data_IF_865427638681
#
_entry.id   IF_865427638681
#
_cell.length_a   1.000
_cell.length_b   1.000
_cell.length_c   1.000
_cell.angle_alpha   90.00
_cell.angle_beta   90.00
_cell.angle_gamma   90.00
#
_symmetry.space_group_name_H-M   'P 1'
#
loop_
_entity.id
_entity.type
_entity.pdbx_description
1 polymer ?
#
# COMPACT_ATOMS: atom_id res chain seq x y z
N UNK A 1 2.52 -25.85 -49.40
CA UNK A 1 2.00 -23.88 -49.53
C UNK A 1 1.38 -23.92 -48.12
N UNK A 2 2.35 -24.09 -46.93
CA UNK A 2 2.01 -23.54 -45.65
C UNK A 2 1.78 -22.08 -45.24
N UNK A 3 0.75 -21.77 -45.73
CA UNK A 3 0.28 -20.27 -45.08
C UNK A 3 0.52 -20.19 -43.38
N UNK A 4 1.41 -19.56 -43.09
CA UNK A 4 2.34 -19.34 -41.40
C UNK A 4 0.79 -17.81 -41.33
N UNK A 5 -0.37 -18.11 -40.77
CA UNK A 5 -0.98 -16.62 -40.47
C UNK A 5 -0.17 -15.85 -38.87
N UNK A 6 0.31 -14.95 -39.45
CA UNK A 6 0.50 -13.90 -38.27
C UNK A 6 -0.31 -13.26 -37.50
N UNK A 7 -1.00 -14.21 -36.45
CA UNK A 7 -1.74 -13.32 -35.79
C UNK A 7 -1.03 -12.25 -34.81
N UNK A 8 -1.68 -11.11 -35.34
CA UNK A 8 -1.65 -9.95 -34.66
C UNK A 8 -2.19 -9.51 -33.57
N UNK A 9 -0.68 -9.95 -32.32
CA UNK A 9 -1.40 -9.47 -30.60
C UNK A 9 -1.55 -8.04 -30.79
N UNK A 10 -3.08 -7.49 -30.40
CA UNK A 10 -3.52 -6.32 -30.55
C UNK A 10 -3.35 -5.88 -28.96
N UNK A 11 -3.06 -4.71 -28.70
CA UNK A 11 -1.94 -3.94 -27.59
C UNK A 11 -3.15 -4.72 -26.48
N UNK A 12 -1.90 -5.21 -25.82
CA UNK A 12 -2.35 -5.49 -24.27
C UNK A 12 -2.43 -4.24 -23.36
N UNK A 13 -3.72 -3.94 -23.13
CA UNK A 13 -4.29 -2.62 -21.92
C UNK A 13 -3.51 -3.37 -20.74
N UNK A 14 -2.54 -3.04 -20.49
CA UNK A 14 -1.97 -3.44 -18.88
C UNK A 14 -2.42 -2.16 -17.78
N UNK A 15 -2.88 -2.60 -16.89
CA UNK A 15 -2.97 -1.74 -15.78
C UNK A 15 -1.59 -0.91 -15.59
N UNK A 16 -2.10 0.72 -15.72
CA UNK A 16 -0.79 1.63 -15.83
C UNK A 16 -0.87 1.84 -14.47
N UNK A 17 0.53 2.60 -13.82
CA UNK A 17 0.15 3.16 -12.35
C UNK A 17 -0.82 3.76 -11.98
N UNK A 18 -1.17 3.45 -10.52
CA UNK A 18 -2.18 4.46 -10.37
C UNK A 18 -2.07 5.83 -9.28
N UNK A 19 -2.22 6.32 -8.81
CA UNK A 19 -1.59 7.74 -8.41
C UNK A 19 -1.93 7.54 -6.67
N UNK A 20 -1.61 7.55 -5.92
CA UNK A 20 -2.05 6.89 -4.41
C UNK A 20 -1.94 7.39 -3.56
N UNK A 21 -2.52 7.90 -2.44
CA UNK A 21 -2.05 8.66 -1.06
C UNK A 21 -2.38 7.46 -0.36
N UNK A 22 -1.33 6.92 0.65
CA UNK A 22 -0.79 6.16 1.53
C UNK A 22 -0.83 7.11 3.06
N UNK A 23 -1.74 6.37 4.13
CA UNK A 23 -1.69 6.60 4.91
C UNK A 23 -1.37 5.18 6.11
N UNK A 24 -0.50 5.36 6.80
CA UNK A 24 -0.37 4.05 7.92
C UNK A 24 1.00 4.01 8.82
N UNK A 25 1.33 2.72 9.89
CA UNK A 25 2.02 2.94 10.61
C UNK A 25 3.47 2.39 9.87
N UNK A 26 4.81 2.54 10.27
CA UNK A 26 5.40 2.11 10.13
C UNK A 26 6.30 1.22 11.03
N UNK A 27 6.11 0.28 10.69
CA UNK A 27 6.67 -1.23 11.80
C UNK A 27 7.69 -2.05 11.29
N UNK A 28 8.79 -2.59 12.20
CA UNK A 28 9.95 -3.26 11.39
C UNK A 28 10.24 -3.06 9.92
N UNK A 29 10.43 -1.58 9.95
CA UNK A 29 10.99 -1.34 8.15
C UNK A 29 9.56 -1.52 7.41
N UNK A 30 8.46 -1.78 7.31
CA UNK A 30 7.23 -2.16 6.39
C UNK A 30 6.21 -1.07 7.15
N UNK A 31 5.84 -0.42 5.62
CA UNK A 31 4.35 0.36 5.80
C UNK A 31 2.86 -0.35 6.23
N UNK A 32 2.59 -0.07 7.12
CA UNK A 32 1.31 -0.77 7.03
C UNK A 32 0.03 0.30 7.02
N UNK A 33 -1.17 0.75 6.12
CA UNK A 33 -1.68 1.20 5.89
C UNK A 33 -3.51 0.27 7.08
N UNK A 34 -3.70 1.28 7.79
CA UNK A 34 -5.05 0.55 8.33
C UNK A 34 -6.51 1.21 7.76
N UNK A 35 -7.19 0.51 7.62
CA UNK A 35 -8.25 0.85 7.32
C UNK A 35 -9.46 0.11 8.17
N UNK A 36 -10.39 0.82 8.73
CA UNK A 36 -11.36 0.80 9.60
C UNK A 36 -12.73 0.72 8.92
N UNK A 37 -13.02 -0.46 8.48
CA UNK A 37 -14.41 -1.34 7.98
C UNK A 37 -15.39 -0.51 8.58
N UNK A 38 -16.98 -0.52 8.17
CA UNK A 38 -17.97 -0.39 9.02
C UNK A 38 -18.02 -1.65 9.55
N UNK A 39 -19.00 -1.61 10.94
CA UNK A 39 -19.05 -2.48 11.59
C UNK A 39 -19.98 -3.87 10.92
N UNK A 40 -19.59 -5.11 11.31
CA UNK A 40 -20.45 -6.12 10.58
C UNK A 40 -22.14 -6.02 11.08
N UNK A 41 -22.83 -7.21 10.70
CA UNK A 41 -24.10 -6.79 11.51
C UNK A 41 -23.84 -7.28 13.06
N UNK A 42 -22.67 -8.08 13.65
CA UNK A 42 -22.45 -8.54 14.67
C UNK A 42 -21.84 -7.57 15.82
N UNK A 43 -22.27 -5.88 15.14
CA UNK A 43 -21.57 -5.17 15.54
C UNK A 43 -20.09 -4.98 16.17
N UNK A 44 -19.02 -5.79 15.41
CA UNK A 44 -17.68 -6.02 15.62
C UNK A 44 -17.01 -4.34 14.35
N UNK A 45 -16.11 -3.74 14.83
CA UNK A 45 -15.96 -2.85 13.71
C UNK A 45 -14.57 -3.60 13.06
N UNK A 46 -14.36 -4.16 11.79
CA UNK A 46 -13.67 -4.81 11.17
C UNK A 46 -12.41 -3.82 11.05
N UNK A 47 -11.03 -3.91 11.05
CA UNK A 47 -9.80 -3.59 10.85
C UNK A 47 -9.24 -4.13 9.98
N UNK A 48 -9.15 -3.54 8.80
CA UNK A 48 -8.28 -4.13 7.82
C UNK A 48 -6.72 -3.85 7.92
N UNK A 49 -5.89 -4.41 7.60
CA UNK A 49 -4.17 -4.05 7.91
C UNK A 49 -3.52 -4.35 6.62
N UNK A 50 -3.59 -3.64 5.78
CA UNK A 50 -2.68 -3.93 4.48
C UNK A 50 -0.74 -3.69 4.42
N UNK A 51 -0.15 -4.51 4.32
CA UNK A 51 1.16 -4.65 4.30
C UNK A 51 1.56 -3.74 2.73
N UNK A 52 1.91 -2.52 2.86
CA UNK A 52 2.44 -2.10 1.55
C UNK A 52 4.41 -2.62 1.20
N UNK A 53 4.03 -2.78 0.41
CA UNK A 53 5.42 -2.69 -0.50
C UNK A 53 6.08 -1.56 -0.59
N UNK A 54 6.46 -0.83 0.08
CA UNK A 54 7.15 0.42 -0.60
C UNK A 54 8.49 0.62 -1.51
N UNK A 55 8.53 1.08 -2.15
CA UNK A 55 9.86 1.20 -3.01
C UNK A 55 10.44 2.75 -3.36
N UNK A 56 11.47 2.61 -3.49
CA UNK A 56 12.74 4.00 -3.08
C UNK A 56 11.98 5.28 -2.30
N UNK A 57 11.88 4.65 -1.10
CA UNK A 57 11.80 4.92 0.46
C UNK A 57 12.47 4.29 1.20
N UNK A 58 13.61 4.71 1.88
CA UNK A 58 13.91 4.29 3.20
C UNK A 58 13.32 4.93 4.33
N UNK A 59 12.22 3.75 4.73
CA UNK A 59 11.41 3.60 6.32
C UNK A 59 11.97 3.42 7.41
N UNK A 60 13.30 3.18 7.61
CA UNK A 60 13.84 3.35 8.70
C UNK A 60 13.89 4.76 9.94
N UNK A 61 14.14 5.95 9.23
CA UNK A 61 13.79 7.19 9.94
C UNK A 61 13.05 7.11 10.45
N UNK A 62 11.17 6.63 9.72
CA UNK A 62 9.69 6.62 10.27
C UNK A 62 9.25 5.33 11.13
N UNK A 63 10.69 4.51 11.64
CA UNK A 63 10.14 3.53 12.18
C UNK A 63 9.25 4.11 14.13
N UNK A 64 8.11 3.29 13.93
CA UNK A 64 7.48 3.27 15.26
C UNK A 64 6.40 5.05 14.76
N UNK A 65 6.50 5.18 13.49
CA UNK A 65 5.58 6.72 13.42
C UNK A 65 4.56 6.59 11.71
N UNK A 66 3.20 7.31 12.36
CA UNK A 66 2.26 7.08 11.33
C UNK A 66 2.64 7.99 10.57
N UNK A 67 3.01 8.07 8.94
CA UNK A 67 3.39 8.47 7.95
C UNK A 67 2.41 8.42 7.07
N UNK A 68 2.05 10.18 6.40
CA UNK A 68 1.13 9.77 5.00
C UNK A 68 2.18 10.31 4.01
N UNK A 69 2.18 9.16 2.87
CA UNK A 69 2.85 9.74 1.98
C UNK A 69 1.64 9.28 0.34
N UNK A 70 2.69 9.90 -0.89
CA UNK A 70 2.56 10.03 -1.98
C UNK A 70 2.89 8.93 -3.06
N UNK A 71 2.12 8.73 -3.93
CA UNK A 71 3.35 7.72 -5.35
C UNK A 71 2.51 7.16 -5.88
N UNK A 72 3.19 6.01 -6.39
CA UNK A 72 1.99 5.55 -7.40
C UNK A 72 2.14 3.93 -7.30
N UNK A 73 0.93 3.47 -7.45
CA UNK A 73 0.59 1.93 -7.26
C UNK A 73 1.15 1.29 -8.68
N UNK A 74 1.53 0.76 -8.69
CA UNK A 74 2.13 -0.38 -9.78
C UNK A 74 1.80 -1.90 -9.71
N UNK A 75 1.34 -2.37 -10.93
CA UNK A 75 1.60 -3.92 -10.62
C UNK A 75 2.42 -4.59 -9.67
N UNK A 76 1.91 -5.59 -9.16
CA UNK A 76 2.47 -6.53 -8.40
C UNK A 76 2.18 -5.90 -7.22
N UNK A 77 1.21 -4.75 -6.65
CA UNK A 77 1.47 -4.19 -5.23
C UNK A 77 2.09 -3.69 -5.01
N UNK A 78 3.34 -2.63 -5.93
CA UNK A 78 4.65 -2.10 -5.52
C UNK A 78 3.77 -0.87 -5.12
N UNK A 79 4.61 -0.38 -4.04
CA UNK A 79 4.17 1.32 -4.27
C UNK A 79 5.28 2.09 -4.56
N UNK A 80 5.79 3.08 -5.82
CA UNK A 80 6.69 3.87 -5.90
C UNK A 80 6.64 5.42 -5.14
N UNK A 81 7.01 5.23 -3.61
CA UNK A 81 6.51 6.29 -3.38
C UNK A 81 7.58 7.84 -3.56
N UNK A 82 7.04 8.98 -3.39
CA UNK A 82 7.37 9.99 -3.55
C UNK A 82 7.92 10.43 -2.07
N UNK A 83 9.79 10.71 -1.91
CA UNK A 83 9.88 10.55 -0.18
C UNK A 83 9.91 12.77 -0.09
N UNK A 84 9.88 12.69 -0.91
CA UNK A 84 9.72 14.72 -0.89
C UNK A 84 8.09 14.93 -0.10
N UNK A 85 7.14 13.66 -0.43
CA UNK A 85 5.78 13.66 -0.11
C UNK A 85 5.51 13.63 1.41
N UNK A 86 6.54 13.23 1.97
CA UNK A 86 6.45 11.88 3.20
C UNK A 86 5.84 13.01 4.34
N UNK A 87 4.72 12.94 5.08
CA UNK A 87 4.33 13.47 6.39
C UNK A 87 4.48 13.01 7.07
N UNK A 88 4.72 13.14 8.60
CA UNK A 88 5.06 12.72 9.56
C UNK A 88 3.78 12.83 10.60
N UNK A 89 2.45 12.05 11.01
CA UNK A 89 1.79 12.59 11.58
C UNK A 89 1.21 11.98 12.81
N UNK A 90 2.85 11.77 13.84
CA UNK A 90 2.90 11.37 15.18
C UNK A 90 3.34 9.97 15.37
N UNK A 91 3.14 9.26 16.20
CA UNK A 91 3.74 8.28 17.07
C UNK A 91 2.24 7.19 16.52
N UNK A 92 2.85 5.82 16.39
CA UNK A 92 1.61 4.96 15.70
C UNK A 92 1.17 4.97 17.11
N UNK A 93 -0.24 4.61 17.16
CA UNK A 93 -1.20 4.81 18.25
C UNK A 93 -1.43 3.24 18.75
N UNK A 94 -1.83 2.65 20.22
CA UNK A 94 -2.21 1.74 20.31
C UNK A 94 -3.05 0.86 20.09
N UNK A 95 -3.78 1.50 19.07
CA UNK A 95 -4.96 0.27 18.69
C UNK A 95 -4.13 -0.19 17.03
N UNK A 96 -3.71 0.55 16.55
CA UNK A 96 -2.69 0.68 15.54
C UNK A 96 -1.92 -0.73 15.30
N UNK A 97 -0.98 -0.38 16.34
CA UNK A 97 -0.35 -1.52 16.67
C UNK A 97 -0.27 -2.84 17.08
N UNK A 98 -1.63 -2.68 17.69
CA UNK A 98 -2.44 -3.70 18.30
C UNK A 98 -3.38 -4.75 16.82
N UNK A 99 -3.65 -3.87 16.38
CA UNK A 99 -3.99 -4.45 14.79
C UNK A 99 -3.34 -5.30 13.60
N UNK A 100 -2.00 -4.47 13.68
CA UNK A 100 -0.78 -5.05 13.08
C UNK A 100 -0.04 -5.84 13.63
N UNK A 101 -0.36 -6.30 15.22
CA UNK A 101 0.04 -7.69 15.83
C UNK A 101 -0.98 -8.88 15.58
N UNK A 102 -2.16 -8.23 15.20
CA UNK A 102 -3.37 -9.51 15.29
C UNK A 102 -3.33 -10.24 13.83
N UNK A 103 -2.39 -9.44 12.89
CA UNK A 103 -2.59 -10.03 11.71
C UNK A 103 -2.00 -10.94 11.00
#
# INVERSE_FOLDING_TARGET
MVLCGLTLAGPAWASGPVPRTLTGCVIGGTLYSIHRGSADPAGKKQVTVYRINVQKLNLAPYEGKKIRVRGELLPRDRFYADPSSVRVLGPCDNASRRAISQR
#
